data_IF_403723022501
#
_entry.id   IF_403723022501
#
_cell.length_a   1.000
_cell.length_b   1.000
_cell.length_c   1.000
_cell.angle_alpha   90.00
_cell.angle_beta   90.00
_cell.angle_gamma   90.00
#
_symmetry.space_group_name_H-M   'P 1'
#
loop_
_entity.id
_entity.type
_entity.pdbx_description
1 polymer ?
#
# COMPACT_ATOMS: atom_id res chain seq x y z
N UNK A 1 -0.49 3.59 12.57
CA UNK A 1 -1.73 4.46 12.71
C UNK A 1 -1.88 4.93 11.16
N UNK A 2 -2.85 4.43 10.61
CA UNK A 2 -3.38 5.06 9.54
C UNK A 2 -4.20 5.80 10.18
N UNK A 3 -4.12 7.15 9.07
CA UNK A 3 -4.66 8.39 9.11
C UNK A 3 -5.92 8.73 8.30
N UNK A 4 -6.60 9.19 8.60
CA UNK A 4 -8.04 9.24 7.17
C UNK A 4 -7.88 10.70 6.81
N UNK A 5 -7.54 10.56 5.12
CA UNK A 5 -7.46 11.61 4.83
C UNK A 5 -8.86 12.58 5.09
N UNK A 6 -9.07 14.10 4.57
CA UNK A 6 -10.25 14.69 4.57
C UNK A 6 -11.46 14.56 3.25
N UNK A 7 -10.82 13.34 2.91
CA UNK A 7 -12.50 12.52 2.13
C UNK A 7 -12.91 11.06 3.01
N UNK A 8 -11.96 10.77 4.05
CA UNK A 8 -12.48 9.36 4.54
C UNK A 8 -11.81 8.27 4.81
N UNK A 9 -10.43 9.00 3.24
CA UNK A 9 -9.92 7.40 3.07
C UNK A 9 -9.02 7.12 3.89
N UNK A 10 -8.73 5.83 4.21
CA UNK A 10 -7.73 5.26 5.23
C UNK A 10 -6.32 5.85 4.08
N UNK A 11 -5.19 6.84 4.43
CA UNK A 11 -4.23 7.02 3.95
C UNK A 11 -3.18 6.93 4.85
N UNK A 12 -2.11 6.04 4.24
CA UNK A 12 -0.74 5.56 4.75
C UNK A 12 -0.08 6.78 4.53
N UNK A 13 -0.30 7.72 5.02
CA UNK A 13 0.79 8.74 5.11
C UNK A 13 2.33 8.77 5.40
N UNK A 14 2.74 7.46 5.20
CA UNK A 14 4.37 7.26 5.40
C UNK A 14 4.59 6.92 4.57
N UNK A 15 6.08 7.77 3.86
CA UNK A 15 7.08 7.19 2.52
C UNK A 15 7.32 5.56 2.91
N UNK A 16 6.83 4.57 2.97
CA UNK A 16 7.83 3.43 3.03
C UNK A 16 8.07 3.06 1.40
N UNK A 17 9.36 2.66 1.76
CA UNK A 17 9.97 2.07 0.20
C UNK A 17 9.61 0.15 0.17
N UNK A 18 9.12 0.17 -1.20
CA UNK A 18 9.40 -1.65 -1.41
C UNK A 18 10.02 -2.26 -0.60
N UNK A 19 11.76 -1.76 0.09
CA UNK A 19 12.84 -2.25 0.58
C UNK A 19 12.68 -2.44 2.51
N UNK A 20 11.60 -1.78 2.31
CA UNK A 20 11.41 -1.56 3.96
C UNK A 20 10.36 -2.25 3.99
N UNK A 21 9.07 -2.47 3.22
CA UNK A 21 8.04 -3.49 3.30
C UNK A 21 8.27 -4.73 3.07
N UNK A 22 9.58 -5.13 1.87
CA UNK A 22 9.95 -6.40 2.39
C UNK A 22 10.95 -6.95 3.73
N UNK A 23 11.76 -6.16 4.16
CA UNK A 23 12.10 -6.41 5.50
C UNK A 23 11.03 -6.37 6.86
N UNK A 24 9.84 -5.99 6.60
CA UNK A 24 8.79 -5.87 7.52
C UNK A 24 8.06 -6.94 7.77
N UNK A 25 7.71 -8.04 6.40
CA UNK A 25 6.98 -8.83 5.91
C UNK A 25 7.88 -9.82 5.67
N UNK A 26 9.40 -10.15 5.87
CA UNK A 26 10.20 -11.20 5.78
C UNK A 26 10.66 -11.74 4.20
N UNK A 27 10.18 -10.78 3.04
CA UNK A 27 9.98 -11.10 1.62
C UNK A 27 11.10 -10.84 1.12
N UNK A 28 11.35 -11.38 -0.18
CA UNK A 28 11.98 -10.10 -1.37
C UNK A 28 11.63 -8.99 -1.98
N UNK A 29 12.37 -8.14 -2.14
CA UNK A 29 12.15 -7.00 -2.87
C UNK A 29 10.96 -7.41 -3.74
N UNK A 30 11.31 -8.48 -4.85
CA UNK A 30 11.07 -8.66 -5.96
C UNK A 30 9.29 -9.11 -6.16
N UNK A 31 9.23 -9.91 -5.02
CA UNK A 31 7.80 -10.52 -4.42
C UNK A 31 6.75 -9.32 -3.99
N UNK A 32 7.31 -8.77 -2.96
CA UNK A 32 6.40 -7.06 -2.55
C UNK A 32 6.41 -6.51 -3.70
N UNK A 33 7.32 -6.31 -4.86
CA UNK A 33 7.47 -5.36 -5.77
C UNK A 33 6.16 -6.12 -6.56
N UNK A 34 6.05 -7.50 -6.83
CA UNK A 34 4.53 -7.72 -7.98
C UNK A 34 4.16 -8.02 -7.20
N UNK A 35 3.42 -7.97 -5.98
CA UNK A 35 2.31 -7.80 -4.77
C UNK A 35 1.67 -6.53 -5.20
N UNK A 36 2.64 -4.88 -5.14
CA UNK A 36 2.07 -4.03 -4.98
C UNK A 36 1.73 -3.58 -6.19
N UNK A 37 2.52 -4.04 -7.29
CA UNK A 37 1.69 -3.85 -8.80
C UNK A 37 0.53 -4.34 -9.18
N UNK A 38 0.06 -5.53 -8.68
CA UNK A 38 -1.16 -6.76 -8.98
C UNK A 38 -2.00 -5.82 -7.83
N UNK A 39 -1.82 -5.33 -6.37
CA UNK A 39 -2.82 -4.61 -6.17
C UNK A 39 -3.40 -3.38 -6.51
N UNK A 40 -2.25 -2.93 -7.31
CA UNK A 40 -2.37 -1.11 -7.90
C UNK A 40 -3.37 -1.67 -9.07
N UNK A 41 -2.76 -2.47 -10.03
CA UNK A 41 -3.88 -3.21 -11.17
C UNK A 41 -5.26 -3.53 -10.90
N UNK A 42 -5.73 -3.95 -9.67
CA UNK A 42 -6.86 -4.44 -9.07
C UNK A 42 -7.38 -3.44 -8.48
N UNK A 43 -6.93 -1.93 -8.69
CA UNK A 43 -7.82 -0.86 -7.95
C UNK A 43 -7.78 0.03 -6.97
N UNK A 44 -7.00 -1.41 -5.79
CA UNK A 44 -7.13 -1.66 -4.68
C UNK A 44 -6.12 -0.88 -3.52
N UNK A 45 -4.90 -0.16 -4.48
CA UNK A 45 -3.77 0.83 -3.81
C UNK A 45 -3.40 1.91 -5.37
N UNK A 46 -3.45 2.80 -4.68
CA UNK A 46 -2.98 3.93 -5.45
C UNK A 46 -1.53 4.27 -5.26
N UNK A 47 0.01 3.84 -6.34
CA UNK A 47 1.30 4.62 -5.48
C UNK A 47 1.39 5.75 -6.47
N UNK A 48 1.39 6.69 -5.06
CA UNK A 48 1.65 8.70 -6.07
C UNK A 48 2.45 9.31 -4.97
N UNK A 49 3.29 10.24 -4.77
CA UNK A 49 4.00 11.15 -4.41
C UNK A 49 4.87 10.55 -3.02
N UNK A 50 5.36 9.79 -3.27
CA UNK A 50 5.79 8.41 -1.99
C UNK A 50 5.23 8.36 -1.39
N UNK A 51 3.34 8.33 -1.71
CA UNK A 51 2.74 7.53 -0.97
C UNK A 51 1.66 6.30 -1.27
N UNK A 52 0.90 5.62 -0.50
CA UNK A 52 0.20 4.62 -0.82
C UNK A 52 -0.97 4.93 -0.53
N UNK A 53 -1.96 4.88 -1.60
CA UNK A 53 -3.51 5.15 -0.84
C UNK A 53 -4.21 4.42 -1.05
N UNK A 54 -4.99 3.45 -0.03
CA UNK A 54 -6.06 2.62 0.05
C UNK A 54 -6.98 3.01 -0.49
N UNK A 55 -7.57 2.49 -1.50
CA UNK A 55 -9.16 2.67 -1.89
C UNK A 55 -9.86 1.38 -1.37
N UNK A 56 -10.48 2.10 -0.47
CA UNK A 56 -11.38 1.15 0.73
C UNK A 56 -12.39 0.24 -0.29
N UNK A 57 -12.48 -1.24 0.17
CA UNK A 57 -12.14 -2.11 1.77
C UNK A 57 -12.04 -3.24 0.70
N UNK A 58 -10.70 -3.85 1.49
CA UNK A 58 -10.08 -5.23 1.65
C UNK A 58 -11.40 -6.11 1.98
N UNK A 59 -12.34 -6.54 1.98
CA UNK A 59 -13.47 -7.52 2.56
C UNK A 59 -12.43 -8.88 2.34
N UNK A 60 -11.72 -8.88 3.44
CA UNK A 60 -11.38 -9.97 3.74
C UNK A 60 -12.17 -11.08 4.61
N UNK A 61 -13.03 -11.50 3.82
CA UNK A 61 -13.65 -12.98 3.98
C UNK A 61 -13.01 -13.87 5.15
#
# INVERSE_FOLDING_TARGET
LAEEDADGQQVVMKKISKQDIAKMVGASREMVSRVMKDLSLQGLIEEGGGRILLREKINLI
#
